data_IF_010089259779
#
_entry.id   IF_010089259779
#
_cell.length_a   1.000
_cell.length_b   1.000
_cell.length_c   1.000
_cell.angle_alpha   90.00
_cell.angle_beta   90.00
_cell.angle_gamma   90.00
#
_symmetry.space_group_name_H-M   'P 1'
#
loop_
_entity.id
_entity.type
_entity.pdbx_description
1 polymer ?
#
# COMPACT_ATOMS: atom_id res chain seq x y z
N UNK A 1 -3.04 -12.37 -11.15
CA UNK A 1 -3.30 -11.21 -10.24
C UNK A 1 -3.77 -10.49 -10.15
N UNK A 2 -4.68 -10.31 -9.42
CA UNK A 2 -5.29 -8.43 -9.52
C UNK A 2 -4.65 -7.84 -8.39
N UNK A 3 -4.70 -7.01 -8.54
CA UNK A 3 -4.15 -5.97 -7.01
C UNK A 3 -5.53 -5.04 -6.58
N UNK A 4 -5.60 -4.39 -5.39
CA UNK A 4 -5.88 -3.86 -4.47
C UNK A 4 -4.84 -2.32 -4.46
N UNK A 5 -5.21 -1.20 -4.48
CA UNK A 5 -4.30 -0.04 -4.12
C UNK A 5 -5.03 0.84 -3.39
N UNK A 6 -4.16 1.22 -2.54
CA UNK A 6 -4.39 2.22 -1.63
C UNK A 6 -3.43 3.65 -1.36
N UNK A 7 -4.00 4.48 -1.39
CA UNK A 7 -3.33 5.96 -1.90
C UNK A 7 -3.63 6.80 -0.12
N UNK A 8 -2.61 7.14 0.49
CA UNK A 8 -2.56 8.00 1.73
C UNK A 8 -2.07 9.23 1.74
N UNK A 9 -2.08 10.40 2.39
CA UNK A 9 -1.07 11.41 2.71
C UNK A 9 -0.18 10.79 2.64
N UNK A 10 1.30 11.47 2.74
CA UNK A 10 2.34 11.30 3.50
C UNK A 10 2.16 12.39 4.84
N UNK A 11 2.86 11.46 5.52
CA UNK A 11 3.27 12.72 7.12
C UNK A 11 3.84 13.98 6.92
N UNK A 12 3.49 15.11 6.77
CA UNK A 12 3.72 16.49 6.99
C UNK A 12 4.89 16.72 7.63
N UNK A 13 4.59 15.88 9.07
CA UNK A 13 5.51 16.37 10.50
C UNK A 13 6.03 15.46 11.13
N UNK A 14 7.32 15.76 11.56
CA UNK A 14 7.51 14.01 12.30
C UNK A 14 7.43 13.98 13.47
N UNK A 15 7.42 12.97 14.33
CA UNK A 15 6.45 12.76 15.67
C UNK A 15 8.01 12.21 16.40
N UNK A 16 7.56 12.49 17.40
CA UNK A 16 8.94 12.06 19.00
C UNK A 16 8.64 10.95 19.06
N UNK A 17 9.96 10.18 18.50
CA UNK A 17 10.18 8.91 18.88
C UNK A 17 11.38 8.68 19.65
N UNK A 18 11.71 7.30 20.57
CA UNK A 18 12.86 7.44 21.29
C UNK A 18 14.06 7.02 20.16
N UNK A 19 14.61 7.52 20.54
CA UNK A 19 15.91 8.08 19.81
C UNK A 19 15.94 9.10 18.74
N UNK A 20 14.99 9.68 18.32
CA UNK A 20 14.40 10.98 17.63
C UNK A 20 14.77 12.23 17.58
N UNK A 21 15.83 12.66 18.28
CA UNK A 21 16.10 14.00 18.78
C UNK A 21 15.96 15.28 17.81
N UNK A 22 16.34 15.03 16.41
CA UNK A 22 16.82 16.51 15.35
C UNK A 22 15.05 16.21 14.95
N UNK A 23 14.95 17.35 14.27
CA UNK A 23 13.55 17.29 13.05
C UNK A 23 13.79 16.31 12.22
N UNK A 24 14.83 15.63 11.35
CA UNK A 24 14.90 15.09 10.00
C UNK A 24 14.94 13.88 11.19
N UNK A 25 15.30 13.20 12.32
CA UNK A 25 15.15 12.18 12.83
C UNK A 25 13.74 11.51 13.10
N UNK A 26 12.79 12.74 13.71
CA UNK A 26 11.40 12.80 13.85
C UNK A 26 10.50 12.86 12.82
N UNK A 27 10.81 12.90 11.54
CA UNK A 27 10.06 12.70 10.27
C UNK A 27 10.35 11.33 9.86
N UNK A 28 11.84 11.42 9.62
CA UNK A 28 12.10 9.61 9.37
C UNK A 28 10.97 8.36 10.31
N UNK A 29 11.30 9.48 11.15
CA UNK A 29 10.56 7.94 12.74
C UNK A 29 8.97 8.12 11.83
N UNK A 30 8.39 9.24 11.66
CA UNK A 30 6.89 9.39 11.39
C UNK A 30 6.80 8.35 10.27
N UNK A 31 7.56 8.25 9.12
CA UNK A 31 7.56 7.81 7.71
C UNK A 31 7.42 6.63 7.65
N UNK A 32 8.37 6.03 8.71
CA UNK A 32 8.56 4.56 8.69
C UNK A 32 7.99 3.93 9.82
N UNK A 33 6.79 4.55 10.59
CA UNK A 33 5.92 4.58 11.54
C UNK A 33 4.84 4.29 10.53
N UNK A 34 4.58 4.91 9.91
CA UNK A 34 3.31 4.80 8.36
C UNK A 34 3.74 3.67 7.60
N UNK A 35 4.52 3.60 7.11
CA UNK A 35 5.34 2.44 6.32
C UNK A 35 5.06 1.15 7.07
N UNK A 36 5.06 1.15 8.20
CA UNK A 36 5.20 -0.40 9.00
C UNK A 36 3.81 -0.40 9.38
N UNK A 37 2.82 0.24 9.56
CA UNK A 37 1.40 0.07 10.19
C UNK A 37 0.38 -0.26 8.51
N UNK A 38 0.85 0.31 7.59
CA UNK A 38 0.51 -0.19 6.16
C UNK A 38 0.76 -1.93 5.97
N UNK A 39 2.05 -2.03 6.28
CA UNK A 39 2.94 -3.42 5.84
C UNK A 39 2.08 -4.12 6.76
N UNK A 40 2.20 -4.06 8.33
CA UNK A 40 1.31 -4.74 9.02
C UNK A 40 0.10 -5.00 8.32
N UNK A 41 -0.92 -4.55 7.90
CA UNK A 41 -2.13 -4.75 7.04
C UNK A 41 -1.86 -5.27 5.98
N UNK A 42 -0.79 -5.95 5.25
CA UNK A 42 -0.83 -6.70 4.23
C UNK A 42 -0.60 -5.81 2.75
N UNK A 43 0.17 -4.40 3.12
CA UNK A 43 -0.08 -3.00 2.16
C UNK A 43 1.55 -3.52 2.05
N UNK A 44 2.23 -3.76 0.35
CA UNK A 44 3.67 -3.24 0.18
C UNK A 44 3.71 -1.46 -0.72
N UNK A 45 4.14 -1.42 -0.03
CA UNK A 45 4.64 0.37 -0.05
C UNK A 45 5.43 -0.04 -1.73
N UNK A 46 4.97 1.10 -2.51
CA UNK A 46 5.21 1.00 -4.15
C UNK A 46 6.27 2.55 -4.63
N UNK A 47 5.73 3.55 -3.72
CA UNK A 47 6.14 5.01 -4.55
C UNK A 47 5.70 5.99 -3.47
N UNK A 48 6.48 7.13 -3.57
CA UNK A 48 6.40 8.61 -3.23
C UNK A 48 5.39 8.91 -4.28
N UNK A 49 4.69 10.26 -4.51
CA UNK A 49 4.33 11.10 -5.39
C UNK A 49 3.97 12.26 -5.03
N UNK A 50 3.71 13.34 -5.95
CA UNK A 50 3.38 14.82 -5.47
C UNK A 50 2.97 15.35 -6.37
N UNK A 51 0.95 15.30 -5.97
CA UNK A 51 0.09 15.11 -7.41
C UNK A 51 -0.73 16.45 -6.89
N UNK A 52 -1.42 17.32 -7.94
CA UNK A 52 -2.02 18.07 -7.71
C UNK A 52 -3.52 18.03 -7.02
N UNK A 53 -4.19 18.78 -6.65
CA UNK A 53 -5.50 18.43 -5.83
C UNK A 53 -6.07 20.36 -6.21
N UNK A 54 -6.94 19.95 -6.77
CA UNK A 54 -8.29 21.14 -6.11
C UNK A 54 -8.85 21.33 -5.20
N UNK A 55 -8.54 22.68 -4.28
CA UNK A 55 -9.40 23.03 -3.54
C UNK A 55 -10.33 24.42 -3.91
N UNK A 56 -11.37 24.18 -2.98
CA UNK A 56 -11.79 25.25 -2.91
C UNK A 56 -11.36 26.67 -1.82
N UNK A 57 -11.06 28.08 -2.93
CA UNK A 57 -10.89 29.05 -2.20
C UNK A 57 -11.97 30.25 -2.18
N UNK A 58 -12.68 30.54 -0.69
CA UNK A 58 -13.27 31.42 -1.06
C UNK A 58 -15.04 30.47 -1.68
N UNK A 59 -15.30 31.66 -1.60
CA UNK A 59 -17.08 31.61 -2.16
C UNK A 59 -16.84 30.91 -3.48
N UNK A 60 -16.13 31.32 -4.62
CA UNK A 60 -16.23 30.61 -5.83
C UNK A 60 -14.73 30.35 -6.51
N UNK A 61 -13.96 30.31 -5.50
CA UNK A 61 -12.44 30.31 -6.11
C UNK A 61 -12.13 28.85 -6.38
N UNK A 62 -11.24 28.20 -6.87
CA UNK A 62 -10.58 26.80 -6.82
C UNK A 62 -9.01 27.09 -7.03
N UNK A 63 -7.90 26.89 -6.06
CA UNK A 63 -7.06 26.72 -6.14
C UNK A 63 -5.89 25.14 -6.06
N UNK A 64 -5.06 24.96 -7.09
CA UNK A 64 -4.28 23.54 -7.15
C UNK A 64 -3.15 23.63 -5.89
N UNK A 65 -3.30 22.71 -5.47
CA UNK A 65 -2.43 22.21 -4.58
C UNK A 65 -1.99 20.87 -4.36
N UNK A 66 -0.33 21.24 -4.08
CA UNK A 66 0.45 19.98 -4.12
C UNK A 66 0.53 19.14 -3.38
N UNK A 67 -0.02 17.80 -3.39
CA UNK A 67 0.48 16.94 -1.77
C UNK A 67 1.16 15.76 -2.64
N UNK A 68 1.79 15.37 -0.83
CA UNK A 68 2.41 14.35 -1.15
C UNK A 68 1.96 13.44 -1.04
N UNK A 69 1.75 12.15 -1.52
CA UNK A 69 0.85 10.57 -1.59
C UNK A 69 2.06 9.75 -1.43
N UNK A 70 2.13 9.14 -0.73
CA UNK A 70 2.16 7.54 -0.65
C UNK A 70 1.25 6.27 -1.26
N UNK A 71 2.03 5.63 -2.12
CA UNK A 71 1.59 4.45 -2.86
C UNK A 71 1.84 2.80 -2.20
N UNK A 72 0.71 2.23 -2.04
CA UNK A 72 0.60 1.16 -1.50
C UNK A 72 -0.09 0.06 -2.37
N UNK A 73 0.21 -1.43 -2.60
CA UNK A 73 -0.81 -2.30 -3.14
C UNK A 73 -0.72 -3.67 -2.29
N UNK A 74 -1.84 -4.53 -2.38
CA UNK A 74 -1.67 -5.71 -2.47
C UNK A 74 -2.16 -6.81 -3.40
N UNK A 75 -2.04 -7.94 -3.22
CA UNK A 75 -2.48 -8.44 -3.97
C UNK A 75 -3.76 -9.19 -3.43
N UNK A 76 -5.29 -9.10 -4.41
CA UNK A 76 -6.10 -9.51 -4.27
C UNK A 76 -6.38 -11.01 -4.73
N UNK A 77 -6.79 -11.99 -3.49
CA UNK A 77 -7.18 -13.28 -3.49
C UNK A 77 -7.47 -13.77 -4.59
N UNK A 78 -7.01 -14.77 -5.70
CA UNK A 78 -7.55 -15.03 -7.08
C UNK A 78 -8.63 -15.77 -6.24
N UNK A 79 -10.31 -16.24 -6.99
CA UNK A 79 -10.68 -17.25 -6.82
C UNK A 79 -10.00 -18.06 -7.64
N UNK A 80 -9.95 -19.00 -6.16
CA UNK A 80 -8.73 -20.41 -7.25
C UNK A 80 -9.56 -20.74 -8.59
N UNK A 81 -9.24 -21.08 -9.24
CA UNK A 81 -9.50 -21.95 -10.42
C UNK A 81 -9.67 -23.39 -9.69
N UNK A 82 -10.76 -23.60 -9.23
CA UNK A 82 -10.54 -25.49 -9.01
C UNK A 82 -9.91 -26.16 -10.10
N UNK A 83 -9.05 -26.36 -10.11
CA UNK A 83 -8.43 -27.67 -10.68
C UNK A 83 -9.15 -28.74 -10.13
N UNK A 84 -9.79 -29.42 -11.28
CA UNK A 84 -10.41 -30.63 -10.71
C UNK A 84 -9.32 -31.23 -10.28
N UNK A 85 -9.45 -32.70 -9.39
CA UNK A 85 -8.44 -33.41 -8.24
C UNK A 85 -8.63 -34.50 -9.40
N UNK A 86 -8.58 -34.58 -10.64
CA UNK A 86 -8.34 -35.52 -11.64
C UNK A 86 -7.17 -36.25 -12.70
N UNK A 87 -6.42 -36.16 -11.88
CA UNK A 87 -5.06 -36.76 -12.86
C UNK A 87 -3.87 -37.47 -11.84
N UNK A 88 -4.53 -37.86 -10.55
CA UNK A 88 -4.21 -38.44 -9.65
C UNK A 88 -4.52 -40.88 -9.49
N UNK A 89 -5.04 -41.16 -10.09
CA UNK A 89 -5.52 -42.55 -10.40
C UNK A 89 -5.93 -42.91 -11.55
N UNK A 90 -4.89 -42.66 -12.63
CA UNK A 90 -4.70 -43.84 -13.96
C UNK A 90 -3.13 -44.08 -13.86
N UNK A 91 -2.63 -44.45 -12.85
CA UNK A 91 -1.55 -45.66 -13.25
C UNK A 91 -1.44 -47.18 -12.82
N UNK A 92 -2.52 -47.50 -11.20
CA UNK A 92 -2.60 -48.61 -11.09
C UNK A 92 -3.78 -48.90 -11.42
N UNK A 93 -3.84 -49.90 -12.26
CA UNK A 93 -4.31 -51.03 -12.90
C UNK A 93 -4.02 -51.10 -14.43
N UNK A 94 -2.69 -52.49 -14.81
CA UNK A 94 -3.31 -53.58 -15.85
C UNK A 94 -2.63 -54.04 -15.38
N UNK A 95 -3.05 -55.94 -15.77
CA UNK A 95 -2.65 -56.87 -15.11
C UNK A 95 -1.17 -57.54 -16.07
N UNK A 96 -0.95 -58.15 -15.86
CA UNK A 96 -0.11 -59.66 -16.64
C UNK A 96 0.40 -60.51 -15.87
#
# INVERSE_FOLDING_TARGET
MSYEYQVIPAPERGQKARGAKTPDARYAAALAQVLNEEAAQGWEFQRAEVLPSQEKQGLTGTRTVYVNVLVFRRARPSPARELPAEAAAETAVSPA
#
